data_IF_473214976632
#
_entry.id   IF_473214976632
#
_cell.length_a   1.000
_cell.length_b   1.000
_cell.length_c   1.000
_cell.angle_alpha   90.00
_cell.angle_beta   90.00
_cell.angle_gamma   90.00
#
_symmetry.space_group_name_H-M   'P 1'
#
loop_
_entity.id
_entity.type
_entity.pdbx_description
1 polymer ?
#
# COMPACT_ATOMS: atom_id res chain seq x y z
N UNK A 1 56.94 -14.45 -2.74
CA UNK A 1 56.12 -15.28 -2.74
C UNK A 1 54.78 -14.81 -1.60
N UNK A 2 54.98 -14.83 -0.43
CA UNK A 2 54.07 -14.10 0.76
C UNK A 2 53.76 -12.52 0.70
N UNK A 3 54.23 -11.92 -0.16
CA UNK A 3 53.83 -10.31 -0.37
C UNK A 3 52.59 -10.25 -1.34
N UNK A 4 52.52 -10.96 -2.38
CA UNK A 4 51.47 -11.04 -3.08
C UNK A 4 50.49 -11.57 -2.20
N UNK A 5 50.28 -12.89 -1.53
CA UNK A 5 49.62 -13.10 -1.15
C UNK A 5 49.10 -12.49 -0.10
N UNK A 6 49.72 -11.47 1.00
CA UNK A 6 49.50 -10.37 1.75
C UNK A 6 48.64 -9.28 0.85
N UNK A 7 48.85 -9.27 0.28
CA UNK A 7 48.22 -8.15 -0.75
C UNK A 7 46.72 -8.24 -1.48
N UNK A 8 46.56 -9.62 -1.55
CA UNK A 8 45.61 -10.56 -2.06
C UNK A 8 44.11 -10.58 -1.07
N UNK A 9 45.25 -10.56 -0.16
CA UNK A 9 44.24 -10.94 1.15
C UNK A 9 43.48 -9.66 1.63
N UNK A 10 44.43 -8.39 1.11
CA UNK A 10 43.89 -7.05 1.96
C UNK A 10 43.04 -6.75 1.46
N UNK A 11 43.15 -7.09 -0.23
CA UNK A 11 42.47 -6.51 -0.61
C UNK A 11 41.04 -7.31 -1.32
N UNK A 12 40.60 -8.70 -0.61
CA UNK A 12 39.55 -9.46 -0.45
C UNK A 12 39.06 -8.98 0.96
N UNK A 13 39.58 -8.91 1.77
CA UNK A 13 38.98 -8.11 3.36
C UNK A 13 38.46 -6.79 2.81
N UNK A 14 38.83 -5.64 2.13
CA UNK A 14 38.51 -4.45 1.85
C UNK A 14 37.55 -4.78 0.93
N UNK A 15 37.67 -5.24 0.13
CA UNK A 15 35.79 -5.67 -0.97
C UNK A 15 35.16 -6.21 0.08
N UNK A 16 35.09 -7.19 0.54
CA UNK A 16 34.35 -8.07 1.88
C UNK A 16 33.84 -6.40 2.78
N UNK A 17 34.81 -5.84 3.28
CA UNK A 17 33.90 -5.06 4.47
C UNK A 17 32.91 -3.86 3.60
N UNK A 18 33.62 -3.25 2.39
CA UNK A 18 32.58 -2.57 1.37
C UNK A 18 31.60 -3.28 0.93
N UNK A 19 31.62 -4.39 0.66
CA UNK A 19 30.09 -5.38 0.08
C UNK A 19 29.16 -5.40 1.21
N UNK A 20 29.75 -5.59 2.60
CA UNK A 20 29.15 -5.75 4.01
C UNK A 20 28.54 -4.56 4.51
N UNK A 21 29.61 -3.62 4.08
CA UNK A 21 28.57 -1.93 4.22
C UNK A 21 27.41 -1.89 3.56
N UNK A 22 27.42 -2.15 2.26
CA UNK A 22 26.61 -1.89 1.62
C UNK A 22 25.32 -2.27 2.15
N UNK A 23 25.33 -3.94 1.88
CA UNK A 23 24.21 -4.66 2.47
C UNK A 23 23.60 -4.06 3.84
N UNK A 24 24.32 -3.74 4.69
CA UNK A 24 24.08 -3.33 6.05
C UNK A 24 23.05 -1.90 5.85
N UNK A 25 23.48 -1.50 5.21
CA UNK A 25 22.50 -0.09 5.02
C UNK A 25 20.65 -0.12 4.93
N UNK A 26 20.32 -1.32 4.77
CA UNK A 26 18.94 -1.69 4.52
C UNK A 26 18.23 -2.46 5.46
N UNK A 27 18.86 -2.13 6.81
CA UNK A 27 17.62 -2.93 8.16
C UNK A 27 17.85 -2.14 9.08
N UNK A 28 17.62 -0.47 9.59
CA UNK A 28 17.14 0.32 10.24
C UNK A 28 15.62 -0.01 10.86
N UNK A 29 15.11 -0.80 11.15
CA UNK A 29 13.68 -1.52 11.13
C UNK A 29 13.70 -0.49 12.89
N UNK A 30 12.97 0.30 12.31
CA UNK A 30 12.09 1.20 13.64
C UNK A 30 11.68 0.70 14.66
N UNK A 31 12.04 0.62 15.65
CA UNK A 31 11.30 -0.26 16.88
C UNK A 31 9.80 -0.16 16.70
N UNK A 32 8.67 -1.26 16.63
CA UNK A 32 7.30 -0.88 16.65
C UNK A 32 6.84 -0.02 17.71
N UNK A 33 6.10 0.84 17.05
CA UNK A 33 5.36 2.29 18.10
C UNK A 33 4.67 1.28 18.95
N UNK A 34 4.98 1.40 20.48
CA UNK A 34 3.68 0.62 21.16
C UNK A 34 2.38 1.11 21.66
N UNK A 35 2.34 2.60 20.76
CA UNK A 35 0.82 3.22 20.43
C UNK A 35 -0.23 2.23 19.20
N UNK A 36 0.88 0.94 18.86
CA UNK A 36 -0.22 0.29 17.84
C UNK A 36 -0.55 -0.68 18.24
N UNK A 37 -0.33 -1.03 19.85
CA UNK A 37 -0.86 -2.63 19.94
C UNK A 37 -2.10 -2.36 20.66
N UNK A 38 -2.70 -1.12 20.59
CA UNK A 38 -4.24 -0.63 21.75
C UNK A 38 -5.64 -0.60 20.71
N UNK A 39 -5.35 -0.32 19.04
CA UNK A 39 -6.63 -0.29 18.25
C UNK A 39 -5.98 -1.92 17.42
N UNK A 40 -7.12 -2.94 17.86
CA UNK A 40 -7.92 -3.64 16.66
C UNK A 40 -8.22 -3.36 15.53
N UNK A 41 -7.31 -2.60 14.68
CA UNK A 41 -7.92 -1.99 13.35
C UNK A 41 -8.45 -3.59 12.50
N UNK A 42 -9.63 -3.04 11.90
CA UNK A 42 -10.71 -3.78 12.03
C UNK A 42 -10.41 -4.02 10.32
N UNK A 43 -9.41 -2.72 9.67
CA UNK A 43 -9.37 -2.77 8.30
C UNK A 43 -7.94 -3.13 7.47
N UNK A 44 -7.57 -4.83 8.81
CA UNK A 44 -6.57 -5.29 8.22
C UNK A 44 -6.80 -6.13 6.89
N UNK A 45 -7.94 -6.79 6.10
CA UNK A 45 -8.41 -7.32 5.26
C UNK A 45 -8.38 -7.15 4.02
N UNK A 46 -8.20 -5.81 3.83
CA UNK A 46 -8.57 -4.96 2.55
C UNK A 46 -7.37 -3.98 2.19
N UNK A 47 -6.31 -4.13 3.10
CA UNK A 47 -5.22 -3.20 2.10
C UNK A 47 -4.46 -3.36 1.24
N UNK A 48 -4.06 -2.40 0.43
CA UNK A 48 -3.29 -2.46 -1.09
C UNK A 48 -1.83 -2.40 -1.03
N UNK A 49 -0.98 -3.12 -1.96
CA UNK A 49 0.32 -2.97 -2.05
C UNK A 49 0.44 -2.46 -3.73
N UNK A 50 1.74 -1.65 -3.58
CA UNK A 50 2.04 -1.02 -4.96
C UNK A 50 3.53 -1.68 -5.32
N UNK A 51 4.05 -2.12 -6.29
CA UNK A 51 5.45 -2.52 -6.26
C UNK A 51 6.39 -1.19 -6.96
N UNK A 52 7.80 -1.07 -5.83
CA UNK A 52 8.99 -0.42 -6.23
C UNK A 52 9.45 -0.87 -7.08
N UNK A 53 10.10 -0.49 -8.05
CA UNK A 53 10.87 -0.74 -8.46
C UNK A 53 11.59 0.28 -8.01
N UNK A 54 13.14 -0.23 -8.08
CA UNK A 54 14.82 0.38 -8.16
C UNK A 54 15.12 0.36 -9.58
N UNK A 55 16.50 1.02 -9.62
CA UNK A 55 16.71 1.72 -11.27
C UNK A 55 17.35 0.64 -11.79
N UNK A 56 16.72 0.23 -12.79
CA UNK A 56 17.24 -1.73 -13.65
C UNK A 56 16.77 -2.37 -13.01
N UNK A 57 14.91 -2.04 -12.81
CA UNK A 57 14.15 -2.99 -12.46
C UNK A 57 13.87 -4.13 -13.87
N UNK A 58 13.20 -5.19 -13.12
CA UNK A 58 13.01 -6.43 -14.66
C UNK A 58 12.15 -5.58 -15.39
N UNK A 59 11.49 -6.53 -16.63
CA UNK A 59 10.89 -6.25 -17.36
C UNK A 59 9.45 -6.78 -17.42
N UNK A 60 9.05 -7.21 -16.11
CA UNK A 60 8.15 -8.00 -15.50
C UNK A 60 7.85 -6.45 -14.53
N UNK A 61 8.55 -6.14 -13.91
CA UNK A 61 8.20 -5.04 -12.92
C UNK A 61 8.07 -3.54 -12.96
N UNK A 62 8.35 -3.40 -14.71
CA UNK A 62 8.19 -1.96 -15.25
C UNK A 62 6.65 -2.44 -15.92
N UNK A 63 6.24 -3.62 -16.03
CA UNK A 63 4.85 -4.02 -16.67
C UNK A 63 3.85 -3.23 -15.95
N UNK A 64 4.08 -4.11 -14.58
CA UNK A 64 2.88 -3.57 -13.20
C UNK A 64 3.22 -2.55 -12.51
N UNK A 65 4.08 -1.66 -13.00
CA UNK A 65 4.26 -0.16 -12.39
C UNK A 65 3.58 0.38 -12.34
N UNK A 66 2.73 1.19 -11.00
CA UNK A 66 2.01 2.12 -10.53
C UNK A 66 0.43 1.00 -10.15
N UNK A 67 0.21 -0.20 -10.54
CA UNK A 67 -0.99 -0.59 -10.16
C UNK A 67 -0.86 -1.07 -8.50
N UNK A 68 -2.06 -1.30 -8.19
CA UNK A 68 -1.89 -1.21 -6.88
C UNK A 68 -3.06 -2.76 -6.76
N UNK A 69 -2.36 -4.15 -5.70
CA UNK A 69 -3.02 -4.99 -5.89
C UNK A 69 -3.33 -5.62 -4.23
N UNK A 70 -4.35 -6.16 -4.10
CA UNK A 70 -4.62 -6.26 -2.89
C UNK A 70 -3.56 -7.13 -2.22
N UNK A 71 -3.41 -7.11 -0.71
CA UNK A 71 -1.91 -7.90 -0.11
C UNK A 71 -2.23 -8.99 -0.36
N UNK A 72 -3.80 -10.09 0.19
CA UNK A 72 -3.71 -11.28 -0.14
C UNK A 72 -3.67 -11.86 -1.74
N UNK A 73 -4.06 -11.33 -3.02
CA UNK A 73 -3.85 -11.44 -4.01
C UNK A 73 -2.60 -10.89 -5.02
N UNK A 74 -1.31 -10.72 -4.25
CA UNK A 74 0.18 -10.28 -4.85
C UNK A 74 0.81 -11.38 -5.33
N UNK A 75 1.16 -11.21 -6.59
CA UNK A 75 2.39 -11.94 -7.01
C UNK A 75 3.23 -12.10 -6.09
N UNK A 76 3.79 -13.43 -5.91
CA UNK A 76 5.54 -13.58 -5.26
C UNK A 76 6.76 -12.83 -5.62
N UNK A 77 7.55 -12.19 -5.10
CA UNK A 77 8.65 -11.34 -5.70
C UNK A 77 9.94 -12.62 -5.35
N UNK A 78 10.60 -12.91 -6.31
CA UNK A 78 10.89 -12.36 -7.88
C UNK A 78 9.68 -13.15 -8.57
N UNK A 79 9.03 -11.71 -10.01
CA UNK A 79 7.69 -11.88 -10.46
C UNK A 79 8.42 -13.24 -11.85
N UNK A 80 7.22 -13.80 -12.25
CA UNK A 80 7.77 -15.01 -12.83
C UNK A 80 8.20 -14.95 -13.61
N UNK A 81 8.06 -13.81 -14.43
CA UNK A 81 9.08 -13.03 -16.15
C UNK A 81 10.04 -12.50 -15.44
N UNK A 82 10.77 -12.40 -14.10
CA UNK A 82 11.95 -11.74 -13.92
C UNK A 82 12.98 -12.29 -14.33
N UNK A 83 14.07 -11.28 -15.34
CA UNK A 83 15.04 -11.09 -15.82
C UNK A 83 16.14 -10.56 -15.50
N UNK A 84 15.69 -10.34 -14.13
CA UNK A 84 17.44 -10.03 -13.49
C UNK A 84 18.15 -10.59 -12.68
N UNK A 85 19.00 -10.87 -12.59
CA UNK A 85 20.30 -11.72 -11.74
C UNK A 85 20.20 -11.73 -10.40
N UNK A 86 20.17 -10.27 -9.74
CA UNK A 86 19.32 -9.70 -8.52
C UNK A 86 18.24 -8.78 -8.44
N UNK A 87 17.57 -9.54 -7.72
CA UNK A 87 16.15 -8.46 -7.87
C UNK A 87 15.98 -8.01 -6.71
N UNK A 88 15.64 -6.51 -6.85
CA UNK A 88 15.71 -5.93 -5.77
C UNK A 88 14.44 -4.96 -5.51
N UNK A 89 13.05 -5.67 -6.52
CA UNK A 89 11.74 -5.01 -6.44
C UNK A 89 11.27 -5.00 -4.63
N UNK A 90 10.51 -4.35 -4.43
CA UNK A 90 9.87 -4.78 -2.95
C UNK A 90 8.41 -3.91 -3.06
N UNK A 91 8.01 -4.37 -2.23
CA UNK A 91 6.46 -3.80 -1.97
C UNK A 91 6.04 -2.87 -0.99
N UNK A 92 5.04 -1.71 -1.62
CA UNK A 92 5.23 -0.86 -0.89
C UNK A 92 3.22 -0.92 -0.36
N UNK A 93 3.52 -0.82 1.25
CA UNK A 93 1.92 -1.34 1.66
C UNK A 93 0.99 -0.01 1.61
N UNK A 94 -0.12 -0.02 1.70
CA UNK A 94 -0.77 1.22 1.47
C UNK A 94 -2.09 0.86 2.80
N UNK A 95 -2.63 1.80 3.35
CA UNK A 95 -3.67 1.59 4.06
C UNK A 95 -4.65 1.54 3.42
N UNK A 96 -5.79 0.80 4.03
CA UNK A 96 -7.37 1.10 3.06
C UNK A 96 -7.88 2.66 3.27
N UNK A 97 -8.22 3.14 2.30
CA UNK A 97 -8.30 4.20 2.02
C UNK A 97 -10.07 3.83 2.92
N UNK A 98 -10.42 3.31 2.94
CA UNK A 98 -11.79 2.86 3.87
C UNK A 98 -11.44 3.38 5.61
N UNK A 99 -11.77 4.39 5.78
CA UNK A 99 -11.54 4.89 6.98
C UNK A 99 -12.91 4.28 7.51
N UNK A 100 -12.85 3.71 8.84
CA UNK A 100 -13.93 3.06 9.41
C UNK A 100 -14.76 4.18 10.16
N UNK A 101 -14.27 5.62 10.14
CA UNK A 101 -15.20 6.73 10.25
C UNK A 101 -16.62 6.18 9.26
N UNK A 102 -17.48 5.66 9.93
CA UNK A 102 -18.30 4.93 9.39
C UNK A 102 -19.13 6.10 8.13
N UNK A 103 -19.06 5.22 6.76
CA UNK A 103 -20.17 6.52 6.13
C UNK A 103 -21.45 6.29 6.69
N UNK A 104 -21.97 5.81 7.44
CA UNK A 104 -23.35 5.97 8.29
C UNK A 104 -23.15 6.27 9.69
N UNK A 105 -22.99 7.19 10.04
CA UNK A 105 -22.88 8.39 11.21
C UNK A 105 -23.44 8.70 10.60
N UNK A 106 -24.61 8.72 11.06
CA UNK A 106 -25.34 9.92 10.95
C UNK A 106 -24.57 11.54 10.65
N UNK A 107 -25.24 11.87 9.90
CA UNK A 107 -24.60 13.67 9.78
C UNK A 107 -25.12 14.13 10.61
N UNK A 108 -24.28 14.70 12.00
CA UNK A 108 -24.82 14.97 13.49
C UNK A 108 -24.66 17.09 13.07
N UNK A 109 -24.18 17.26 11.59
CA UNK A 109 -24.10 18.81 11.02
C UNK A 109 -25.71 19.56 11.22
N UNK A 110 -26.67 18.57 11.53
CA UNK A 110 -27.41 19.42 11.06
C UNK A 110 -28.90 19.00 12.54
N UNK A 111 -28.15 19.14 13.55
CA UNK A 111 -29.09 19.35 15.01
C UNK A 111 -29.97 20.51 14.64
N UNK A 112 -30.78 20.35 13.73
CA UNK A 112 -32.13 21.49 13.56
C UNK A 112 -33.34 20.77 14.09
N UNK A 113 -33.57 21.29 15.37
CA UNK A 113 -34.54 21.05 16.06
C UNK A 113 -35.50 19.78 15.84
N UNK A 114 -35.38 18.46 16.11
CA UNK A 114 -36.55 17.45 16.37
C UNK A 114 -36.96 17.27 16.99
N UNK A 115 -37.66 18.72 17.87
CA UNK A 115 -38.70 19.01 18.08
C UNK A 115 -40.54 19.23 16.98
N UNK A 116 -40.44 18.73 15.93
CA UNK A 116 -41.26 18.93 14.42
C UNK A 116 -41.22 17.63 13.47
N UNK A 117 -42.81 17.23 14.11
CA UNK A 117 -43.64 16.06 13.31
C UNK A 117 -42.63 15.97 11.88
N UNK A 118 -41.90 14.94 11.51
CA UNK A 118 -41.60 14.50 10.05
C UNK A 118 -43.06 14.23 9.61
N UNK A 119 -43.42 15.75 8.57
CA UNK A 119 -44.71 15.44 7.87
C UNK A 119 -43.69 14.21 6.78
N UNK A 120 -44.21 13.60 6.23
CA UNK A 120 -44.16 12.84 5.07
C UNK A 120 -44.30 13.93 3.54
N UNK A 121 -43.43 13.76 3.32
CA UNK A 121 -43.38 14.91 1.97
C UNK A 121 -43.74 14.47 0.54
N UNK A 122 -43.70 12.77 0.78
CA UNK A 122 -43.90 11.91 -0.83
C UNK A 122 -45.18 12.28 -1.00
N UNK A 123 -45.53 13.22 -1.54
CA UNK A 123 -46.99 13.20 -2.33
C UNK A 123 -46.43 12.58 -3.65
N UNK A 124 -47.06 11.39 -3.36
CA UNK A 124 -47.40 10.00 -4.53
C UNK A 124 -47.54 10.35 -5.87
N UNK A 125 -47.05 11.28 -6.24
CA UNK A 125 -48.56 12.11 -7.39
C UNK A 125 -47.20 11.70 -8.89
N UNK A 126 -47.92 10.68 -9.65
CA UNK A 126 -47.18 10.00 -10.78
C UNK A 126 -46.87 11.03 -11.74
N UNK A 127 -45.91 11.33 -12.33
CA UNK A 127 -44.72 12.33 -13.21
C UNK A 127 -45.22 12.03 -14.38
N UNK A 128 -46.47 11.19 -14.64
CA UNK A 128 -46.32 10.69 -16.35
C UNK A 128 -47.92 11.41 -16.63
N UNK A 129 -48.10 12.32 -16.58
CA UNK A 129 -49.33 13.12 -16.66
C UNK A 129 -49.49 14.43 -16.88
N UNK A 130 -48.32 14.63 -17.85
CA UNK A 130 -48.60 16.23 -18.35
C UNK A 130 -47.94 15.90 -20.61
N UNK A 131 -49.17 15.46 -20.89
CA UNK A 131 -49.05 15.33 -22.19
C UNK A 131 -50.01 15.94 -22.70
N UNK A 132 -49.83 17.81 -23.01
CA UNK A 132 -50.92 18.63 -23.17
C UNK A 132 -50.95 18.42 -24.75
N UNK A 133 -51.27 17.86 -25.23
CA UNK A 133 -51.52 17.21 -26.72
C UNK A 133 -52.68 16.37 -27.07
N UNK A 134 -53.99 16.17 -26.54
CA UNK A 134 -55.06 15.71 -27.11
C UNK A 134 -56.69 16.57 -27.05
#
# INVERSE_FOLDING_TARGET
>A
MNVAFSIIAIIILVVSILLFRRTRATTKKRPPDPDRLGKVQPYVRFHAVSLENLRGACAAAYAIEGERFLAGATPRIPLPECDAPVCNCHFVHHDDRRLSDNRRQRWTGFVGDSDGTMKEQRDGGDRRNKDPNN
#
